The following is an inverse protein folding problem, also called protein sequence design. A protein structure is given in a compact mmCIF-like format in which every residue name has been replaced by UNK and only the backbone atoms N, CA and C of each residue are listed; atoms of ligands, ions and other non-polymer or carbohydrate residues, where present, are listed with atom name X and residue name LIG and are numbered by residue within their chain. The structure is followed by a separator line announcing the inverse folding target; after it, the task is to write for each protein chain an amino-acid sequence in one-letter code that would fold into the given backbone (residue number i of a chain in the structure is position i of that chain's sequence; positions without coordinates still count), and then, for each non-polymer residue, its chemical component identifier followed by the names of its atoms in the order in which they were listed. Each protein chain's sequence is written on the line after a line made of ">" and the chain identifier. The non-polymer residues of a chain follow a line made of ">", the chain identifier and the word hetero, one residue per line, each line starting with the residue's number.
data_IF_340998413998
#
_entry.id   IF_340998413998
#
_cell.length_a   1.000
_cell.length_b   1.000
_cell.length_c   1.000
_cell.angle_alpha   90.00
_cell.angle_beta   90.00
_cell.angle_gamma   90.00
#
_symmetry.space_group_name_H-M   'P 1'
#
loop_
_entity.id
_entity.type
_entity.pdbx_description
1 polymer ?
#
# COMPACT_ATOMS: atom_id res chain seq x y z
N UNK A 1 -80.03 -20.08 -9.37
CA UNK A 1 -80.38 -18.57 -8.33
C UNK A 1 -79.58 -17.75 -8.70
N UNK A 2 -80.09 -16.01 -9.53
CA UNK A 2 -79.09 -15.19 -9.64
C UNK A 2 -77.94 -14.61 -9.59
N UNK A 3 -77.38 -13.99 -9.61
CA UNK A 3 -77.36 -12.89 -10.70
C UNK A 3 -76.02 -12.31 -11.33
N UNK A 4 -75.10 -12.32 -11.98
CA UNK A 4 -75.05 -11.06 -13.22
C UNK A 4 -74.56 -9.81 -12.31
N UNK A 5 -73.19 -9.35 -12.14
CA UNK A 5 -73.43 -8.25 -13.40
C UNK A 5 -71.59 -8.47 -13.70
N UNK A 6 -71.25 -7.93 -14.93
CA UNK A 6 -69.82 -7.46 -15.43
C UNK A 6 -69.94 -5.98 -15.63
N UNK A 7 -68.80 -5.44 -16.13
CA UNK A 7 -68.25 -4.60 -16.35
C UNK A 7 -67.40 -4.45 -17.07
N UNK A 8 -66.34 -4.51 -18.43
CA UNK A 8 -65.77 -4.13 -18.99
C UNK A 8 -66.01 -2.80 -19.54
N UNK A 9 -64.96 -1.93 -20.71
CA UNK A 9 -63.40 -2.14 -20.31
C UNK A 9 -62.83 -0.19 -20.98
N UNK A 10 -61.95 0.02 -20.88
CA UNK A 10 -61.51 0.75 -21.73
C UNK A 10 -60.15 1.18 -22.26
N UNK A 11 -59.46 0.48 -23.39
CA UNK A 11 -58.38 0.78 -24.09
C UNK A 11 -57.67 2.09 -24.56
N UNK A 12 -56.63 1.92 -24.64
CA UNK A 12 -56.23 3.07 -25.45
C UNK A 12 -54.57 3.23 -25.71
N UNK A 13 -54.12 2.70 -26.92
CA UNK A 13 -53.10 2.47 -27.56
C UNK A 13 -52.45 3.89 -27.63
N UNK A 14 -51.42 4.68 -27.81
CA UNK A 14 -50.02 4.52 -28.69
C UNK A 14 -49.38 5.31 -28.48
N UNK A 15 -47.59 5.07 -28.33
CA UNK A 15 -46.37 5.66 -29.37
C UNK A 15 -46.82 7.19 -30.12
N UNK A 16 -45.42 7.80 -30.20
CA UNK A 16 -45.15 8.46 -31.09
C UNK A 16 -45.00 10.07 -30.72
N UNK A 17 -44.74 10.97 -30.09
CA UNK A 17 -43.83 11.91 -31.04
C UNK A 17 -42.98 12.58 -30.43
N UNK A 18 -41.61 12.49 -31.64
CA UNK A 18 -40.26 13.07 -31.67
C UNK A 18 -41.39 14.62 -32.45
N UNK A 19 -40.68 15.69 -31.83
CA UNK A 19 -40.68 17.22 -32.78
C UNK A 19 -39.50 18.00 -32.48
N UNK A 20 -38.50 17.78 -33.49
CA UNK A 20 -37.49 18.91 -34.40
C UNK A 20 -38.51 20.21 -34.86
N UNK A 21 -38.09 21.48 -34.57
CA UNK A 21 -38.71 22.28 -35.40
C UNK A 21 -37.69 23.23 -35.76
N UNK A 22 -36.69 23.22 -36.39
CA UNK A 22 -36.23 23.82 -37.40
C UNK A 22 -36.23 25.13 -37.74
N UNK A 23 -36.00 26.72 -37.57
CA UNK A 23 -36.18 27.53 -38.83
C UNK A 23 -34.49 28.36 -39.33
N UNK A 24 -34.39 27.46 -40.15
CA UNK A 24 -33.67 28.29 -41.40
C UNK A 24 -33.57 29.50 -41.80
N UNK A 25 -32.86 30.81 -42.56
CA UNK A 25 -31.96 30.31 -43.21
C UNK A 25 -31.09 31.60 -42.91
N UNK A 26 -29.79 31.48 -43.39
CA UNK A 26 -29.23 31.79 -44.66
C UNK A 26 -27.38 31.85 -44.36
N UNK A 27 -26.69 30.89 -44.91
CA UNK A 27 -25.54 30.79 -45.69
C UNK A 27 -24.91 31.78 -46.50
N UNK A 28 -23.76 31.97 -46.55
CA UNK A 28 -22.56 31.47 -47.47
C UNK A 28 -21.15 31.40 -46.78
N UNK A 29 -20.89 30.63 -46.97
CA UNK A 29 -19.08 30.06 -46.64
C UNK A 29 -18.13 31.30 -47.66
N UNK A 30 -17.07 30.93 -47.80
CA UNK A 30 -15.79 31.05 -46.83
C UNK A 30 -14.85 32.19 -47.34
N UNK A 31 -13.81 32.68 -46.18
CA UNK A 31 -12.55 33.78 -46.87
C UNK A 31 -11.18 33.59 -45.94
N UNK A 32 -10.62 32.59 -46.73
CA UNK A 32 -8.85 32.83 -46.75
C UNK A 32 -8.27 32.79 -45.28
N UNK A 33 -7.17 31.91 -44.92
CA UNK A 33 -5.79 32.37 -44.51
C UNK A 33 -5.04 33.40 -44.92
N UNK A 34 -4.10 34.03 -44.55
CA UNK A 34 -3.00 34.00 -44.93
C UNK A 34 -1.69 34.04 -44.09
N UNK A 35 -0.97 32.57 -44.25
CA UNK A 35 0.32 33.11 -43.82
C UNK A 35 1.54 33.17 -45.62
N UNK A 36 2.59 33.73 -45.34
CA UNK A 36 3.51 33.96 -45.71
C UNK A 36 4.84 33.79 -45.18
N UNK A 37 5.49 32.95 -45.35
CA UNK A 37 6.50 32.53 -45.40
C UNK A 37 8.08 33.70 -45.00
N UNK A 38 9.25 32.75 -44.69
CA UNK A 38 10.27 33.33 -44.32
C UNK A 38 11.83 34.23 -45.04
N UNK A 39 12.32 35.02 -44.90
CA UNK A 39 13.52 35.27 -45.92
C UNK A 39 14.63 35.03 -44.63
N UNK A 40 15.86 34.54 -44.99
CA UNK A 40 16.75 34.29 -45.27
C UNK A 40 18.09 34.64 -44.97
N UNK A 41 18.85 33.72 -44.43
CA UNK A 41 20.45 34.15 -44.32
C UNK A 41 20.91 35.42 -45.51
N UNK A 42 22.45 35.51 -45.01
CA UNK A 42 23.40 35.03 -45.55
C UNK A 42 24.98 34.39 -44.86
N UNK A 43 25.44 33.73 -45.22
CA UNK A 43 26.79 33.07 -45.39
C UNK A 43 27.71 33.20 -44.43
N UNK A 44 28.30 32.01 -44.27
CA UNK A 44 29.58 31.36 -44.16
C UNK A 44 30.61 32.09 -43.71
N UNK A 45 31.72 31.61 -42.76
CA UNK A 45 33.01 30.67 -42.87
C UNK A 45 33.67 29.48 -42.28
N UNK A 46 34.17 28.59 -43.00
CA UNK A 46 35.32 27.55 -42.39
C UNK A 46 35.09 26.92 -41.26
N UNK A 47 34.98 25.95 -41.04
CA UNK A 47 35.95 24.35 -41.64
C UNK A 47 37.08 24.09 -40.52
N UNK A 48 36.80 23.33 -40.06
CA UNK A 48 37.65 22.15 -39.93
C UNK A 48 37.42 20.30 -39.17
N UNK A 49 37.45 19.38 -39.89
CA UNK A 49 37.72 17.89 -39.54
C UNK A 49 38.63 17.52 -39.60
N UNK A 50 38.66 16.88 -38.53
CA UNK A 50 40.25 15.65 -37.89
C UNK A 50 39.93 15.44 -36.50
N UNK A 51 39.95 14.06 -36.10
CA UNK A 51 40.23 12.66 -36.58
C UNK A 51 40.67 11.99 -35.22
N UNK A 52 40.39 10.46 -35.40
CA UNK A 52 40.18 9.65 -34.07
C UNK A 52 41.59 9.42 -34.29
N UNK A 53 42.10 9.00 -32.84
CA UNK A 53 43.28 7.74 -33.19
C UNK A 53 42.73 6.44 -32.13
N UNK A 54 42.59 5.31 -33.13
CA UNK A 54 42.95 4.07 -32.30
C UNK A 54 44.33 3.91 -31.49
N UNK A 55 44.59 3.51 -30.66
CA UNK A 55 45.90 2.47 -30.68
C UNK A 55 46.17 0.52 -30.68
N UNK A 56 47.29 0.62 -31.27
CA UNK A 56 47.10 -0.45 -31.64
C UNK A 56 46.84 -2.13 -30.98
N UNK A 57 46.74 -2.88 -31.69
CA UNK A 57 47.56 -4.35 -30.75
C UNK A 57 48.64 -5.03 -30.28
N UNK A 58 48.69 -5.66 -29.67
CA UNK A 58 50.00 -6.87 -29.64
C UNK A 58 49.19 -7.75 -28.84
N UNK A 59 49.69 -9.32 -29.06
CA UNK A 59 49.39 -10.50 -28.50
C UNK A 59 50.11 -11.63 -27.41
N UNK A 60 50.48 -11.88 -26.60
CA UNK A 60 50.60 -13.47 -26.64
C UNK A 60 49.90 -13.72 -25.23
N UNK A 61 49.34 -15.13 -25.10
CA UNK A 61 48.95 -16.52 -25.31
C UNK A 61 49.82 -17.80 -25.05
N UNK A 62 49.29 -17.75 -23.66
CA UNK A 62 49.08 -19.30 -23.95
C UNK A 62 48.68 -19.19 -22.54
N UNK A 63 47.49 -20.51 -21.93
CA UNK A 63 47.26 -21.81 -22.79
C UNK A 63 47.65 -22.90 -21.84
N UNK A 64 46.83 -23.49 -20.99
CA UNK A 64 47.12 -25.17 -20.46
C UNK A 64 46.01 -25.52 -20.25
N UNK A 65 44.44 -25.90 -20.56
CA UNK A 65 44.19 -27.41 -20.74
C UNK A 65 44.39 -28.46 -19.73
N UNK A 66 43.02 -28.74 -19.13
CA UNK A 66 42.81 -30.43 -18.67
C UNK A 66 41.29 -30.62 -18.46
N UNK A 67 40.94 -31.48 -19.66
CA UNK A 67 39.62 -31.75 -20.09
C UNK A 67 39.64 -33.03 -19.01
N UNK A 68 37.93 -33.04 -18.64
CA UNK A 68 37.31 -34.78 -18.26
C UNK A 68 36.08 -34.71 -18.71
N UNK A 69 35.74 -35.66 -19.42
CA UNK A 69 34.52 -35.59 -20.23
C UNK A 69 33.69 -37.52 -19.14
N UNK A 70 32.56 -36.57 -19.23
CA UNK A 70 31.37 -37.41 -19.19
C UNK A 70 31.24 -38.44 -18.13
N UNK A 71 30.02 -38.74 -17.39
CA UNK A 71 28.57 -39.39 -18.33
C UNK A 71 27.18 -38.94 -17.89
N UNK A 72 26.33 -38.67 -18.73
CA UNK A 72 24.69 -38.89 -18.41
C UNK A 72 24.68 -40.39 -18.40
N UNK A 73 23.74 -40.55 -18.06
CA UNK A 73 23.08 -42.41 -17.99
C UNK A 73 22.36 -42.63 -16.54
N UNK A 74 21.12 -42.59 -16.64
CA UNK A 74 20.12 -43.02 -17.04
C UNK A 74 19.62 -43.50 -16.20
N UNK A 75 18.47 -43.39 -15.54
CA UNK A 75 17.12 -44.07 -14.35
C UNK A 75 17.32 -45.95 -15.22
N UNK A 76 16.93 -46.73 -14.19
CA UNK A 76 16.17 -47.43 -14.63
C UNK A 76 15.24 -48.06 -13.04
N UNK A 77 14.01 -48.15 -13.81
CA UNK A 77 12.87 -48.42 -12.91
C UNK A 77 12.08 -49.50 -13.75
N UNK A 78 11.26 -50.18 -14.10
CA UNK A 78 10.29 -50.77 -13.30
C UNK A 78 10.34 -52.37 -13.16
N UNK A 79 9.65 -52.70 -11.83
CA UNK A 79 9.14 -54.49 -11.78
C UNK A 79 8.22 -53.84 -10.90
N UNK A 80 6.87 -54.48 -11.83
CA UNK A 80 5.72 -54.82 -11.31
C UNK A 80 5.03 -55.80 -10.91
N UNK A 81 4.27 -56.10 -10.07
CA UNK A 81 3.67 -57.49 -9.55
C UNK A 81 3.92 -58.08 -8.49
N UNK A 82 3.03 -58.75 -7.60
CA UNK A 82 1.64 -59.08 -7.31
C UNK A 82 0.92 -59.17 -6.32
N UNK A 83 -0.57 -58.66 -6.06
CA UNK A 83 -1.18 -58.40 -5.15
C UNK A 83 -1.83 -60.23 -5.97
N UNK A 84 -2.73 -60.71 -4.58
CA UNK A 84 -3.96 -61.02 -4.27
C UNK A 84 -4.79 -60.80 -3.15
N UNK A 85 -6.29 -60.48 -3.78
CA UNK A 85 -7.12 -60.26 -2.55
C UNK A 85 -7.80 -61.55 -2.15
N UNK A 86 -9.72 -61.47 -1.33
CA UNK A 86 -9.86 -60.76 -0.14
C UNK A 86 -11.17 -60.78 0.74
N UNK A 87 -11.37 -60.62 1.25
CA UNK A 87 -12.65 -60.29 1.97
C UNK A 87 -13.36 -61.59 3.19
N UNK A 88 -14.26 -61.21 4.03
CA UNK A 88 -15.25 -60.22 4.19
C UNK A 88 -15.69 -59.62 5.55
N UNK A 89 -16.07 -58.66 6.36
CA UNK A 89 -17.25 -57.91 6.03
C UNK A 89 -18.35 -58.02 7.53
N UNK A 90 -18.72 -57.06 8.09
CA UNK A 90 -19.61 -57.37 9.25
C UNK A 90 -20.17 -55.68 9.62
N UNK A 91 -21.06 -55.17 9.51
CA UNK A 91 -21.41 -54.39 9.85
C UNK A 91 -22.91 -54.65 9.97
N UNK A 92 -24.18 -53.43 10.60
CA UNK A 92 -23.95 -52.47 11.34
C UNK A 92 -25.67 -51.97 11.97
N UNK A 93 -25.67 -51.50 13.25
CA UNK A 93 -27.06 -51.15 13.82
C UNK A 93 -26.95 -49.81 14.42
N UNK A 94 -27.74 -48.58 13.73
CA UNK A 94 -28.95 -47.85 13.84
C UNK A 94 -29.22 -47.58 15.55
N UNK A 95 -29.79 -46.35 15.37
CA UNK A 95 -30.31 -45.47 15.86
C UNK A 95 -31.83 -45.69 16.96
N UNK A 96 -32.40 -44.87 18.00
CA UNK A 96 -32.68 -43.24 17.65
C UNK A 96 -32.91 -42.70 18.91
N UNK A 97 -33.20 -41.24 19.13
CA UNK A 97 -33.51 -40.23 20.36
C UNK A 97 -35.05 -40.32 20.24
N UNK A 98 -36.08 -40.19 21.47
CA UNK A 98 -36.74 -38.91 21.26
C UNK A 98 -36.56 -38.19 23.10
N UNK A 99 -37.20 -36.77 23.07
CA UNK A 99 -37.88 -36.04 24.02
C UNK A 99 -39.35 -36.60 24.33
N UNK A 100 -39.68 -36.11 25.52
CA UNK A 100 -40.59 -34.76 26.07
C UNK A 100 -40.30 -34.56 27.63
N UNK A 101 -40.84 -33.47 27.88
CA UNK A 101 -42.00 -32.76 29.23
C UNK A 101 -41.62 -33.69 30.62
N UNK A 102 -42.23 -33.22 31.59
CA UNK A 102 -42.63 -31.80 32.25
C UNK A 102 -42.54 -31.81 34.04
N UNK A 103 -42.03 -30.36 34.49
CA UNK A 103 -42.71 -29.94 35.27
C UNK A 103 -42.72 -30.64 37.09
N UNK A 104 -41.84 -29.75 37.95
CA UNK A 104 -42.74 -28.98 39.36
C UNK A 104 -42.12 -27.34 39.39
N UNK A 105 -42.92 -26.80 40.02
CA UNK A 105 -42.71 -25.44 40.84
C UNK A 105 -42.76 -25.79 42.48
N UNK A 106 -42.13 -24.93 42.86
CA UNK A 106 -43.20 -23.87 43.88
C UNK A 106 -42.38 -22.34 44.26
N UNK A 107 -43.34 -21.20 43.60
CA UNK A 107 -44.01 -20.03 44.39
C UNK A 107 -42.52 -18.96 44.29
N UNK A 108 -42.75 -17.58 43.84
CA UNK A 108 -42.25 -16.66 44.18
C UNK A 108 -41.55 -15.44 45.19
N UNK A 109 -40.41 -14.96 45.39
CA UNK A 109 -40.06 -14.27 46.36
C UNK A 109 -39.61 -12.88 45.20
N UNK A 110 -40.06 -12.02 45.52
CA UNK A 110 -40.44 -10.58 44.96
C UNK A 110 -38.67 -9.76 44.94
N UNK A 111 -38.72 -9.33 43.82
CA UNK A 111 -37.45 -8.84 43.10
C UNK A 111 -37.22 -7.21 44.08
N UNK A 112 -35.64 -6.51 44.15
CA UNK A 112 -35.71 -5.59 43.80
C UNK A 112 -34.97 -5.43 42.88
N UNK A 113 -35.07 -4.74 41.55
CA UNK A 113 -34.50 -4.20 40.08
C UNK A 113 -33.59 -3.74 40.47
N UNK A 114 -32.56 -4.59 39.97
CA UNK A 114 -30.91 -3.95 39.60
C UNK A 114 -30.64 -4.56 38.21
N UNK A 115 -30.35 -3.31 37.09
CA UNK A 115 -29.90 -4.19 35.93
C UNK A 115 -28.75 -5.25 36.14
N UNK A 116 -28.70 -6.47 34.73
CA UNK A 116 -27.92 -6.55 34.69
C UNK A 116 -26.56 -6.20 33.46
N UNK A 117 -25.64 -6.42 33.64
CA UNK A 117 -24.29 -6.73 33.19
C UNK A 117 -23.12 -5.88 33.71
N UNK A 118 -22.44 -6.59 34.52
CA UNK A 118 -21.01 -6.03 35.06
C UNK A 118 -20.23 -7.54 34.41
N UNK A 119 -19.57 -7.89 33.33
CA UNK A 119 -18.62 -8.38 33.36
C UNK A 119 -17.20 -7.68 34.16
N UNK A 120 -16.69 -8.50 34.96
CA UNK A 120 -15.22 -8.23 35.44
C UNK A 120 -14.71 -7.89 34.70
N UNK A 121 -14.68 -5.92 34.15
CA UNK A 121 -13.70 -5.50 33.20
C UNK A 121 -12.08 -5.77 34.11
N UNK A 122 -10.98 -6.65 33.80
CA UNK A 122 -9.99 -6.63 34.04
C UNK A 122 -9.77 -5.21 33.43
N UNK A 123 -8.84 -4.28 34.37
CA UNK A 123 -8.65 -2.74 33.76
C UNK A 123 -7.27 -3.24 33.37
N UNK A 124 -6.79 -3.50 32.95
CA UNK A 124 -5.31 -3.36 32.24
C UNK A 124 -5.16 -2.15 32.22
N UNK A 125 -4.33 -1.88 33.30
CA UNK A 125 -3.81 -0.38 33.67
C UNK A 125 -2.96 0.27 32.53
N UNK A 126 -3.90 1.45 31.69
CA UNK A 126 -3.19 1.87 30.60
C UNK A 126 -1.80 2.63 31.24
N UNK A 127 -0.68 1.35 31.07
CA UNK A 127 0.56 2.42 30.94
C UNK A 127 0.82 2.98 29.46
N UNK A 128 -0.50 3.63 29.38
CA UNK A 128 -0.72 4.70 28.07
C UNK A 128 0.42 6.26 28.46
N UNK A 129 1.23 6.41 28.14
CA UNK A 129 2.74 7.23 27.48
C UNK A 129 1.49 8.73 27.80
N UNK A 130 1.63 8.99 28.78
CA UNK A 130 1.51 10.39 29.60
C UNK A 130 2.39 11.47 28.52
N UNK A 131 1.66 11.45 27.61
CA UNK A 131 2.14 12.58 26.71
C UNK A 131 2.09 13.93 26.86
N UNK A 132 3.60 14.81 26.83
CA UNK A 132 3.69 16.08 27.25
C UNK A 132 2.44 16.52 26.21
N UNK A 133 1.47 17.01 26.94
CA UNK A 133 0.40 17.62 26.31
C UNK A 133 0.11 18.43 25.23
N UNK A 134 1.00 18.64 23.81
CA UNK A 134 0.92 19.50 22.74
C UNK A 134 1.42 18.55 21.13
N UNK A 135 0.95 19.39 20.66
CA UNK A 135 0.65 19.06 19.12
C UNK A 135 2.05 19.56 18.78
N UNK A 136 3.47 18.67 17.92
CA UNK A 136 4.56 19.07 17.18
C UNK A 136 3.78 20.06 16.41
N UNK A 137 4.47 21.15 16.07
CA UNK A 137 4.00 22.46 15.30
C UNK A 137 4.61 21.74 13.66
N UNK A 138 3.96 21.99 12.88
CA UNK A 138 4.65 21.94 11.67
C UNK A 138 5.85 22.71 11.19
N UNK A 139 7.12 21.85 10.48
CA UNK A 139 7.81 22.92 10.12
C UNK A 139 8.11 23.80 9.60
N UNK A 140 8.85 24.90 10.22
CA UNK A 140 8.52 25.75 9.28
C UNK A 140 9.27 25.94 8.12
N UNK A 141 8.45 27.11 7.26
CA UNK A 141 8.27 27.27 5.75
C UNK A 141 9.81 27.46 5.47
N UNK A 142 10.84 26.97 4.51
CA UNK A 142 11.66 27.69 4.04
C UNK A 142 12.05 28.72 3.60
N UNK A 143 12.71 29.75 4.27
CA UNK A 143 12.52 31.31 4.12
C UNK A 143 12.71 31.75 2.55
N UNK A 144 12.24 32.31 1.87
CA UNK A 144 11.75 32.52 0.25
C UNK A 144 13.21 33.66 0.34
N UNK A 145 13.95 33.29 -0.65
CA UNK A 145 15.18 33.92 -1.19
C UNK A 145 15.11 35.52 -0.77
N UNK A 146 15.69 35.62 0.33
CA UNK A 146 15.84 37.29 0.35
C UNK A 146 17.21 37.67 0.22
N UNK A 147 17.46 39.06 -0.54
CA UNK A 147 18.33 39.37 -1.03
C UNK A 147 19.52 39.28 0.24
N UNK A 148 20.08 37.89 0.62
CA UNK A 148 21.29 37.86 1.29
C UNK A 148 22.05 37.20 1.08
N UNK A 149 23.20 36.89 1.06
CA UNK A 149 24.30 36.43 0.60
C UNK A 149 24.65 34.94 1.28
N UNK A 150 23.50 34.64 2.37
CA UNK A 150 23.72 33.85 3.26
C UNK A 150 22.46 32.57 2.98
N UNK A 151 22.05 32.69 2.03
CA UNK A 151 20.50 31.83 1.64
C UNK A 151 21.00 30.30 1.47
N UNK A 152 20.74 29.70 2.87
CA UNK A 152 20.82 28.17 3.13
C UNK A 152 20.19 27.82 1.93
N UNK A 153 21.63 26.30 1.18
CA UNK A 153 20.67 25.58 0.25
C UNK A 153 19.20 25.46 0.40
N UNK A 154 18.62 25.63 -0.53
CA UNK A 154 17.29 25.04 -0.48
C UNK A 154 17.24 23.59 -0.58
N UNK A 155 16.24 23.30 0.16
CA UNK A 155 15.93 21.51 0.57
C UNK A 155 15.23 21.97 -0.66
N UNK A 156 15.27 21.27 -1.82
CA UNK A 156 14.47 20.72 -2.88
C UNK A 156 14.05 19.14 -2.58
N UNK A 157 12.74 18.77 -2.71
CA UNK A 157 12.34 17.95 -2.65
C UNK A 157 12.14 17.14 -4.00
N UNK A 158 12.51 16.02 -4.19
CA UNK A 158 12.12 15.33 -5.44
C UNK A 158 10.60 14.21 -5.62
N UNK A 159 10.68 13.56 -4.42
CA UNK A 159 9.74 13.05 -4.44
C UNK A 159 8.55 13.18 -3.86
N UNK A 160 8.75 13.96 -2.11
CA UNK A 160 7.73 15.00 -1.24
C UNK A 160 7.40 16.30 -2.38
N UNK A 161 6.37 16.06 -3.44
CA UNK A 161 5.54 17.62 -3.83
C UNK A 161 4.68 17.91 -3.21
N UNK A 162 4.69 19.14 -3.28
CA UNK A 162 3.69 20.56 -2.26
C UNK A 162 2.92 20.02 -1.75
N UNK A 163 2.14 19.36 -2.29
CA UNK A 163 0.89 18.74 -1.89
C UNK A 163 0.83 17.68 -1.11
N UNK A 164 1.84 16.63 -0.54
CA UNK A 164 2.17 15.53 -0.14
C UNK A 164 2.44 16.39 0.91
N UNK A 165 3.25 17.26 0.92
CA UNK A 165 4.26 17.63 1.80
C UNK A 165 2.67 18.67 3.41
N UNK A 166 2.29 19.27 1.75
CA UNK A 166 1.01 19.66 2.84
C UNK A 166 0.11 19.12 3.76
N UNK A 167 -0.03 17.92 3.03
CA UNK A 167 -1.14 16.90 3.71
C UNK A 167 -0.42 16.43 5.05
N UNK A 168 0.82 16.29 5.05
CA UNK A 168 1.53 15.79 6.13
C UNK A 168 1.74 17.00 6.95
N UNK A 169 1.81 17.94 6.60
CA UNK A 169 2.13 19.00 8.00
C UNK A 169 0.83 19.47 8.51
N UNK A 170 -0.51 19.60 7.56
CA UNK A 170 -1.46 19.15 8.14
C UNK A 170 -2.22 18.60 9.46
N UNK A 171 -1.85 17.64 9.22
CA UNK A 171 -2.13 16.26 10.73
C UNK A 171 -1.84 16.84 11.65
N UNK A 172 -2.45 16.68 12.67
CA UNK A 172 -2.33 16.93 14.23
C UNK A 172 -1.52 16.53 14.97
N UNK A 173 -0.07 16.29 14.56
CA UNK A 173 0.84 15.13 15.50
C UNK A 173 1.28 15.50 16.82
N UNK A 174 0.68 14.36 17.60
CA UNK A 174 1.37 14.44 19.02
C UNK A 174 2.59 14.37 19.12
N UNK A 175 3.45 15.77 19.91
CA UNK A 175 4.37 15.48 20.80
C UNK A 175 4.90 13.88 21.24
N UNK A 176 6.52 13.64 21.18
CA UNK A 176 6.84 12.02 21.34
C UNK A 176 6.12 11.16 21.29
N UNK A 177 4.60 10.64 20.21
CA UNK A 177 4.04 9.57 19.88
C UNK A 177 5.02 8.63 19.08
N UNK A 178 5.25 9.38 18.12
CA UNK A 178 5.62 8.42 16.49
C UNK A 178 7.53 8.39 17.33
N UNK A 179 7.53 7.20 17.78
CA UNK A 179 8.77 6.70 18.01
C UNK A 179 9.67 5.80 17.11
N UNK A 180 8.60 4.95 16.38
CA UNK A 180 9.30 3.82 15.07
C UNK A 180 8.61 4.27 13.94
N UNK A 181 9.58 4.07 12.94
CA UNK A 181 8.67 4.15 11.52
C UNK A 181 9.14 2.51 11.47
N UNK A 182 7.94 1.80 11.04
CA UNK A 182 8.39 0.17 10.26
C UNK A 182 8.27 0.48 8.84
N UNK A 183 9.10 -0.13 7.81
CA UNK A 183 9.23 -0.38 6.74
C UNK A 183 8.54 -1.52 6.19
N UNK A 184 7.70 -1.82 5.07
CA UNK A 184 6.97 -2.94 4.59
C UNK A 184 7.12 -3.06 3.38
N UNK A 185 6.56 -4.28 2.88
CA UNK A 185 6.64 -4.59 1.54
C UNK A 185 5.18 -4.61 1.33
N UNK A 186 4.42 -4.91 0.36
CA UNK A 186 3.09 -5.26 -0.11
C UNK A 186 3.15 -6.59 -0.05
N UNK A 187 3.84 -7.26 -0.68
CA UNK A 187 3.43 -8.72 -0.59
C UNK A 187 2.73 -9.05 -2.24
N UNK A 188 2.46 -7.87 -3.13
CA UNK A 188 2.36 -7.93 -4.38
C UNK A 188 2.85 -7.20 -5.53
N UNK A 189 3.08 -7.90 -6.59
CA UNK A 189 3.60 -7.22 -7.69
C UNK A 189 3.16 -5.68 -8.17
N UNK A 190 1.70 -5.55 -7.80
CA UNK A 190 0.98 -4.18 -8.18
C UNK A 190 0.35 -3.61 -6.69
N UNK A 191 -0.30 -2.39 -6.97
CA UNK A 191 -0.73 -1.83 -6.19
C UNK A 191 -0.93 -0.38 -5.46
N UNK A 192 -1.29 0.27 -5.14
CA UNK A 192 -1.57 1.33 -4.68
C UNK A 192 -2.19 1.65 -3.67
N UNK A 193 -2.28 3.09 -2.57
CA UNK A 193 -2.91 3.06 -1.08
C UNK A 193 -4.66 2.95 -1.46
N UNK A 194 -5.28 2.93 -2.77
CA UNK A 194 -6.66 2.91 -2.92
C UNK A 194 -6.75 1.23 -2.84
N UNK A 195 -6.40 0.46 -3.65
CA UNK A 195 -6.29 -1.22 -3.89
C UNK A 195 -5.98 -1.70 -2.43
N UNK A 196 -5.14 -0.94 -1.54
CA UNK A 196 -4.93 -1.60 -0.60
C UNK A 196 -5.54 -1.31 0.50
N UNK A 197 -6.23 -0.42 0.43
CA UNK A 197 -7.48 0.26 1.54
C UNK A 197 -8.78 -0.78 0.95
N UNK A 198 -8.85 -0.80 0.03
CA UNK A 198 -10.10 -1.59 -0.15
C UNK A 198 -9.97 -3.09 0.03
N UNK A 199 -8.95 -3.78 0.05
CA UNK A 199 -8.27 -4.95 0.26
C UNK A 199 -8.69 -4.97 2.01
N UNK A 200 -8.16 -3.93 2.36
CA UNK A 200 -7.68 -4.17 4.09
C UNK A 200 -9.67 -3.90 4.68
N UNK A 201 -9.92 -3.65 4.43
CA UNK A 201 -11.50 -3.02 4.41
C UNK A 201 -12.42 -3.95 4.79
N UNK A 202 -12.49 -4.60 3.32
CA UNK A 202 -13.70 -5.48 3.08
C UNK A 202 -13.47 -6.79 2.74
N UNK A 203 -11.70 -7.34 2.87
CA UNK A 203 -11.63 -8.76 2.90
C UNK A 203 -10.68 -9.03 4.49
N UNK A 204 -9.88 -8.19 4.44
CA UNK A 204 -9.08 -8.33 5.85
C UNK A 204 -9.73 -7.66 7.40
N UNK A 205 -11.35 -7.13 6.90
CA UNK A 205 -12.71 -6.42 7.94
C UNK A 205 -11.79 -5.73 8.94
N UNK A 206 -10.71 -4.79 8.37
CA UNK A 206 -9.81 -3.98 9.05
C UNK A 206 -10.78 -2.41 9.24
N UNK A 207 -11.67 -1.88 10.09
CA UNK A 207 -12.51 -1.07 10.54
C UNK A 207 -12.02 0.15 9.94
N UNK A 208 -11.06 0.38 9.74
CA UNK A 208 -10.03 1.97 9.93
C UNK A 208 -9.13 1.63 8.34
N UNK A 209 -9.65 0.75 7.39
CA UNK A 209 -9.08 0.49 6.62
C UNK A 209 -7.51 0.48 6.44
N UNK A 210 -6.56 0.69 5.15
CA UNK A 210 -5.50 0.88 4.79
C UNK A 210 -4.77 0.83 5.82
N UNK A 211 -3.92 -0.27 6.06
CA UNK A 211 -3.13 -0.73 7.28
C UNK A 211 -1.93 0.27 7.61
N UNK A 212 -1.67 1.11 6.24
CA UNK A 212 -0.52 1.67 6.55
C UNK A 212 -0.84 3.09 6.43
N UNK A 213 0.35 3.71 7.27
CA UNK A 213 -0.02 5.38 6.78
C UNK A 213 0.90 5.66 5.73
N UNK A 214 1.37 5.29 4.88
CA UNK A 214 1.88 6.35 3.97
C UNK A 214 2.31 4.50 2.93
N UNK A 215 2.31 4.77 1.35
CA UNK A 215 2.43 3.99 0.67
C UNK A 215 3.02 4.32 -0.90
N UNK A 216 3.85 3.88 -1.02
CA UNK A 216 5.19 4.02 -2.09
C UNK A 216 5.18 3.25 -3.24
N UNK A 217 4.37 3.72 -4.12
CA UNK A 217 4.06 3.20 -5.60
C UNK A 217 5.43 2.88 -6.56
N UNK A 218 5.52 1.75 -7.16
CA UNK A 218 6.57 1.02 -7.80
C UNK A 218 6.25 1.45 -9.56
N UNK A 219 5.43 1.83 -9.75
CA UNK A 219 5.37 2.47 -11.23
C UNK A 219 4.21 1.53 -12.18
N UNK A 220 3.71 0.76 -10.95
CA UNK A 220 2.29 -0.46 -11.50
C UNK A 220 1.21 0.53 -11.78
N UNK A 221 0.46 0.90 -10.31
CA UNK A 221 -0.71 1.52 -10.02
C UNK A 221 -0.91 2.76 -9.75
N UNK A 222 0.35 2.96 -9.11
CA UNK A 222 1.12 4.38 -9.11
C UNK A 222 2.25 5.02 -9.52
N UNK A 223 2.65 5.85 -9.91
CA UNK A 223 4.20 6.39 -10.06
C UNK A 223 4.96 6.01 -9.39
N UNK A 224 6.75 5.36 -10.33
CA UNK A 224 7.53 4.94 -9.30
C UNK A 224 8.21 6.05 -8.18
N UNK A 225 8.57 5.42 -6.89
CA UNK A 225 8.22 6.47 -6.26
C UNK A 225 7.54 7.57 -5.84
N UNK A 226 6.27 7.36 -6.41
CA UNK A 226 4.71 8.54 -6.02
C UNK A 226 4.72 7.89 -4.41
N UNK A 227 4.80 8.74 -3.77
CA UNK A 227 4.12 8.48 -2.13
C UNK A 227 2.98 9.01 -2.01
N UNK A 228 1.45 8.43 -1.56
CA UNK A 228 0.38 8.27 -1.12
C UNK A 228 0.46 8.72 0.29
N UNK A 229 -0.28 9.33 0.80
CA UNK A 229 -0.59 9.60 2.60
C UNK A 229 -2.31 8.89 2.89
N UNK A 230 -1.73 7.93 3.60
CA UNK A 230 -3.12 6.98 4.24
C UNK A 230 -4.15 7.78 4.94
N UNK A 231 -5.08 7.26 5.19
CA UNK A 231 -6.15 7.97 6.40
C UNK A 231 -5.40 7.92 7.76
N UNK A 232 -4.99 7.14 7.76
CA UNK A 232 -4.00 6.72 9.54
C UNK A 232 -3.38 7.98 9.68
N UNK A 233 -2.69 8.82 8.76
CA UNK A 233 -1.75 9.92 9.23
C UNK A 233 -2.55 11.09 9.11
N UNK A 234 -3.56 10.99 7.93
CA UNK A 234 -4.22 12.48 8.21
C UNK A 234 -5.13 12.29 9.30
N UNK A 235 -5.93 11.00 10.07
CA UNK A 235 -6.63 11.54 11.02
C UNK A 235 -5.60 10.66 12.02
N UNK A 236 -4.50 11.02 12.40
CA UNK A 236 -3.43 10.56 13.56
C UNK A 236 -4.03 9.02 14.29
N UNK A 237 -4.38 8.02 13.46
CA UNK A 237 -5.04 6.93 14.22
C UNK A 237 -3.77 5.52 14.52
N UNK A 238 -3.82 4.65 15.47
CA UNK A 238 -2.84 3.52 15.14
C UNK A 238 -3.07 2.92 13.93
N UNK A 239 -1.69 2.39 13.86
CA UNK A 239 -1.28 1.38 12.58
C UNK A 239 -2.28 0.40 12.82
N UNK A 240 -2.25 -0.51 11.50
CA UNK A 240 -2.60 -1.54 11.51
C UNK A 240 -1.80 -2.84 10.46
N UNK A 241 0.13 -2.49 11.06
CA UNK A 241 0.73 -3.09 10.16
C UNK A 241 1.33 -3.92 10.74
N UNK A 242 1.69 -3.96 11.34
CA UNK A 242 2.73 -4.48 12.57
C UNK A 242 1.36 -5.54 14.37
N UNK A 243 1.68 -6.71 14.37
CA UNK A 243 0.79 -7.45 15.47
C UNK A 243 0.61 -7.02 16.64
N UNK A 244 1.16 -6.28 16.84
CA UNK A 244 1.46 -5.69 18.36
C UNK A 244 0.72 -4.37 18.29
N UNK A 245 -0.51 -4.52 18.99
CA UNK A 245 -0.86 -3.01 19.56
C UNK A 245 -0.60 -1.62 19.86
N UNK A 246 0.48 -1.96 20.55
CA UNK A 246 1.19 -1.34 21.45
C UNK A 246 1.88 -0.45 20.49
N UNK A 247 2.70 -1.37 19.51
CA UNK A 247 3.67 -0.91 18.30
C UNK A 247 2.64 -0.22 16.98
N UNK A 248 1.75 -0.25 17.28
CA UNK A 248 0.83 -0.18 15.99
C UNK A 248 0.15 1.31 16.78
N UNK A 249 0.64 1.88 17.81
CA UNK A 249 0.13 2.96 18.43
C UNK A 249 1.45 4.07 18.29
N UNK A 250 2.56 3.40 18.07
CA UNK A 250 3.91 4.52 18.43
C UNK A 250 4.56 4.26 17.24
N UNK A 251 4.23 3.51 16.19
CA UNK A 251 4.74 3.04 15.03
C UNK A 251 4.27 3.44 13.85
N UNK A 252 4.81 4.85 13.10
CA UNK A 252 4.56 4.71 11.45
C UNK A 252 4.96 3.57 10.96
N UNK A 253 4.22 2.89 9.47
CA UNK A 253 4.32 2.06 8.61
C UNK A 253 3.90 3.04 7.21
N UNK A 254 5.24 2.53 6.87
CA UNK A 254 5.26 2.62 5.21
C UNK A 254 5.71 1.41 4.20
N UNK A 255 4.60 1.33 3.34
CA UNK A 255 4.46 0.13 2.39
C UNK A 255 5.32 0.63 1.10
N UNK A 256 5.93 -0.59 0.70
CA UNK A 256 6.58 -0.26 -0.62
C UNK A 256 5.99 -1.46 -1.58
N UNK A 257 5.42 -0.35 -2.68
CA UNK A 257 4.56 -1.89 -3.75
C UNK A 257 5.59 -2.73 -4.42
N UNK A 258 5.09 -4.31 -4.24
CA UNK A 258 6.38 -4.96 -4.47
C UNK A 258 6.02 -6.50 -3.44
N UNK A 259 6.83 -7.65 -4.29
CA UNK A 259 7.05 -8.29 -3.29
C UNK A 259 8.60 -8.52 -3.51
N UNK A 260 9.29 -8.35 -2.12
CA UNK A 260 11.02 -8.34 -2.16
C UNK A 260 11.09 -9.42 -1.46
N UNK A 261 10.56 -10.88 -1.79
CA UNK A 261 11.18 -11.90 -1.78
C UNK A 261 11.39 -12.29 -2.71
N UNK A 262 11.43 -11.47 -4.33
CA UNK A 262 11.16 -11.83 -5.14
C UNK A 262 11.97 -11.40 -6.68
N UNK A 263 12.30 -9.76 -5.45
CA UNK A 263 13.14 -8.66 -6.49
C UNK A 263 13.00 -7.59 -5.58
N UNK A 264 14.01 -6.76 -6.32
CA UNK A 264 14.62 -5.52 -4.94
C UNK A 264 13.72 -4.45 -5.18
N UNK A 265 12.97 -3.91 -4.33
CA UNK A 265 12.52 -2.24 -4.72
C UNK A 265 13.31 -1.75 -5.92
N UNK A 266 12.36 -0.32 -6.54
CA UNK A 266 13.01 0.07 -7.66
C UNK A 266 14.31 1.17 -6.74
N UNK A 267 14.90 1.75 -7.64
CA UNK A 267 15.90 2.64 -6.75
C UNK A 267 14.90 4.15 -6.21
N UNK A 268 13.58 4.13 -7.13
CA UNK A 268 13.48 5.48 -7.12
C UNK A 268 12.28 5.04 -5.68
N UNK A 269 11.75 4.02 -5.37
CA UNK A 269 11.07 4.17 -3.96
C UNK A 269 12.32 3.94 -2.83
N UNK A 270 13.13 3.27 -2.90
CA UNK A 270 14.35 3.39 -1.62
C UNK A 270 14.29 5.54 -1.60
N UNK A 271 14.66 6.06 -2.82
CA UNK A 271 15.17 7.27 -2.62
C UNK A 271 13.79 8.15 -1.91
N UNK A 272 12.51 7.59 -2.27
CA UNK A 272 11.35 8.34 -2.15
C UNK A 272 11.10 8.25 -0.29
N UNK A 273 11.32 6.61 -0.13
CA UNK A 273 11.13 6.45 1.00
C UNK A 273 12.61 7.05 2.21
N UNK A 274 13.56 7.15 1.67
CA UNK A 274 14.39 8.29 2.59
C UNK A 274 14.25 9.30 2.49
N UNK A 275 13.74 9.98 1.61
CA UNK A 275 12.97 11.87 1.68
C UNK A 275 11.72 11.81 2.55
N UNK A 276 11.34 10.63 2.73
CA UNK A 276 9.84 10.57 3.59
C UNK A 276 10.24 10.17 4.99
N UNK A 277 11.39 9.84 5.23
CA UNK A 277 11.38 9.18 6.27
C UNK A 277 12.29 10.74 7.45
N UNK A 278 12.89 11.00 6.27
CA UNK A 278 13.69 12.02 6.78
C UNK A 278 12.59 13.25 7.24
N UNK A 279 12.12 13.70 6.50
CA UNK A 279 10.91 14.78 6.35
C UNK A 279 9.69 14.27 7.61
N UNK A 280 9.41 12.49 8.02
CA UNK A 280 9.16 12.28 9.01
C UNK A 280 9.33 12.71 10.49
N UNK A 281 10.41 12.28 10.75
CA UNK A 281 11.62 12.64 11.14
C UNK A 281 11.68 13.88 11.85
N UNK A 282 11.22 15.09 10.97
CA UNK A 282 11.92 16.37 10.87
C UNK A 282 10.15 16.57 11.71
N UNK A 283 8.88 16.53 11.07
CA UNK A 283 7.98 16.64 11.08
C UNK A 283 6.96 16.18 12.49
N UNK A 284 7.61 14.76 13.18
CA UNK A 284 7.37 14.30 14.53
C UNK A 284 8.56 14.96 15.16
N UNK A 285 9.59 15.46 15.30
CA UNK A 285 10.45 15.71 16.42
C UNK A 285 11.54 14.93 17.03
N UNK A 286 12.02 15.37 17.54
CA UNK A 286 13.28 14.12 18.60
C UNK A 286 12.01 13.54 20.05
N UNK A 287 12.43 12.53 20.02
CA UNK A 287 12.04 12.15 21.36
C UNK A 287 13.33 11.72 22.26
N UNK A 288 13.52 12.59 23.39
CA UNK A 288 14.79 12.23 24.30
C UNK A 288 16.38 12.46 23.63
N UNK A 289 15.87 13.47 22.77
CA UNK A 289 17.55 13.82 21.47
C UNK A 289 17.60 13.00 20.77
N UNK A 290 16.97 11.93 20.24
CA UNK A 290 16.74 10.72 18.63
C UNK A 290 15.89 11.06 18.29
N UNK A 291 15.80 10.92 17.20
CA UNK A 291 14.56 10.67 16.27
C UNK A 291 14.31 9.02 16.17
N UNK A 292 12.78 8.99 15.14
CA UNK A 292 12.06 8.21 15.69
C UNK A 292 13.10 7.18 14.73
N UNK A 293 13.19 5.72 15.23
CA UNK A 293 13.79 4.64 15.20
C UNK A 293 13.27 3.83 13.77
N UNK A 294 14.36 3.88 12.76
CA UNK A 294 13.43 3.48 11.73
C UNK A 294 14.24 1.28 12.07
N UNK A 295 12.95 0.66 11.25
CA UNK A 295 13.17 -0.78 11.00
C UNK A 295 12.32 -1.50 10.14
N UNK A 296 13.32 -2.33 9.41
CA UNK A 296 12.33 -3.59 8.79
C UNK A 296 11.09 -4.01 9.43
N UNK A 297 9.88 -4.63 9.16
CA UNK A 297 8.73 -5.00 10.00
C UNK A 297 9.77 -6.66 10.23
N UNK A 298 10.55 -7.57 9.78
CA UNK A 298 11.02 -8.34 10.67
C UNK A 298 11.53 -8.53 11.59
N UNK A 299 12.04 -7.11 11.83
CA UNK A 299 12.77 -7.04 13.55
C UNK A 299 12.03 -6.47 14.22
N UNK A 300 10.67 -6.17 13.92
CA UNK A 300 10.13 -5.82 14.80
C UNK A 300 8.67 -6.25 15.50
N UNK A 301 8.54 -7.96 14.69
CA UNK A 301 7.54 -8.94 15.81
C UNK A 301 8.12 -9.66 16.74
N UNK A 302 7.81 -10.20 17.31
CA UNK A 302 8.52 -11.26 18.57
C UNK A 302 8.47 -12.71 17.53
N UNK A 303 8.73 -13.42 17.83
CA UNK A 303 9.68 -14.92 17.31
C UNK A 303 7.92 -15.25 16.79
N UNK A 304 7.17 -15.54 17.48
CA UNK A 304 5.82 -16.57 17.74
C UNK A 304 5.09 -16.06 16.45
N UNK A 305 5.52 -14.35 16.14
CA UNK A 305 4.33 -13.81 14.85
C UNK A 305 5.70 -13.19 13.86
N UNK A 306 6.62 -13.91 13.48
CA UNK A 306 7.92 -13.74 12.40
C UNK A 306 6.87 -13.94 11.19
N UNK A 307 7.51 -12.97 10.33
CA UNK A 307 7.10 -12.50 8.98
C UNK A 307 8.68 -11.73 8.05
N UNK A 308 8.29 -12.55 7.22
CA UNK A 308 9.32 -12.42 6.12
C UNK A 308 9.24 -10.57 5.38
N UNK A 309 8.61 -10.36 5.89
CA UNK A 309 8.23 -8.37 5.39
C UNK A 309 9.88 -7.73 5.92
N UNK A 310 10.27 -6.78 4.50
CA UNK A 310 9.88 -6.07 3.88
C UNK A 310 10.29 -7.68 2.78
N UNK A 311 10.82 -8.52 2.85
CA UNK A 311 11.20 -9.58 2.43
C UNK A 311 12.75 -9.76 2.52
N UNK A 312 13.43 -11.31 1.48
CA UNK A 312 14.75 -11.48 1.88
C UNK A 312 15.63 -11.02 0.54
N UNK A 313 15.45 -10.24 -0.29
CA UNK A 313 15.98 -9.38 -1.50
C UNK A 313 15.76 -8.27 -1.17
N UNK A 314 15.13 -7.48 -0.01
CA UNK A 314 15.49 -6.57 -0.23
C UNK A 314 16.98 -5.90 0.88
N UNK A 315 17.42 -4.47 0.42
CA UNK A 315 18.66 -4.38 0.61
C UNK A 315 18.50 -4.08 2.38
N UNK A 316 18.82 -4.54 2.78
CA UNK A 316 19.11 -4.53 4.61
C UNK A 316 20.21 -3.38 4.95
N UNK A 317 21.18 -3.60 4.36
CA UNK A 317 22.18 -2.52 4.46
C UNK A 317 21.55 -1.28 4.33
N UNK A 318 20.26 -0.65 3.55
CA UNK A 318 19.98 0.69 3.33
C UNK A 318 19.65 1.09 4.56
N UNK A 319 19.03 0.41 5.55
CA UNK A 319 18.42 0.65 6.91
C UNK A 319 19.69 1.42 7.84
N UNK A 320 20.88 1.37 7.18
CA UNK A 320 22.22 1.48 8.13
C UNK A 320 22.23 3.18 8.15
N UNK A 321 21.57 3.85 6.75
CA UNK A 321 21.24 5.17 6.77
C UNK A 321 20.47 6.01 7.99
N UNK A 322 20.15 5.42 8.72
CA UNK A 322 18.76 6.24 9.67
C UNK A 322 19.50 5.30 11.06
N UNK A 323 20.50 5.18 11.35
CA UNK A 323 21.46 4.35 12.71
C UNK A 323 21.93 5.91 13.06
N UNK A 324 21.08 6.82 14.00
CA UNK A 324 21.97 7.97 14.27
C UNK A 324 22.11 7.79 15.88
#
# INVERSE_FOLDING_TARGET
>A
MASVLAATPASAQVSSEEKAEAVAKTSPSPSKSPSPKPKASPKKKKSTAKKSPTPPKKKKAKASSAKKKSKASSTPSPKKSRTPTPVPASEPSIAPSPTPLATLTPVPTVRPAISPGAIPQVEVEKSGFLGDQGYEPPPSPTPRRGWWFWSRPEVTYQYLSRSVRNEIDRAPVMRRRWQFIVVHNSGTRQGSARIFDYYHRHVRRMKNGLAYHFVIGNGTSTGDGQIEVGDRWRRQINGGHVHSDYLNNIALGICLVGDFNRGQPTRRQLEACEELINYLRKRCGKIDAHYAVVRPHREVNPPQWATDCPGDAFPYSWFRRFQE
#
